data_IF_954826728671
#
_entry.id   IF_954826728671
#
_cell.length_a   1.000
_cell.length_b   1.000
_cell.length_c   1.000
_cell.angle_alpha   90.00
_cell.angle_beta   90.00
_cell.angle_gamma   90.00
#
_symmetry.space_group_name_H-M   'P 1'
#
loop_
_entity.id
_entity.type
_entity.pdbx_description
1 polymer ?
#
# COMPACT_ATOMS: atom_id res chain seq x y z
N UNK A 1 -6.53 11.29 -8.50
CA UNK A 1 -5.21 11.66 -8.67
C UNK A 1 -4.13 11.81 -7.62
N UNK A 2 -4.90 11.62 -6.43
CA UNK A 2 -3.65 12.17 -5.38
C UNK A 2 -2.60 10.79 -5.44
N UNK A 3 -3.01 9.58 -5.89
CA UNK A 3 -2.19 8.37 -5.86
C UNK A 3 -1.46 8.00 -7.00
N UNK A 4 -1.64 9.05 -8.29
CA UNK A 4 -0.66 9.04 -9.50
C UNK A 4 0.06 10.37 -9.06
N UNK A 5 -0.46 11.08 -8.11
CA UNK A 5 0.35 12.80 -7.87
C UNK A 5 1.20 11.99 -7.24
N UNK A 6 1.10 11.14 -5.98
CA UNK A 6 2.54 10.61 -5.19
C UNK A 6 3.06 9.70 -5.77
N UNK A 7 2.93 8.87 -7.22
CA UNK A 7 3.78 7.95 -7.74
C UNK A 7 4.92 9.33 -8.55
N UNK A 8 4.11 10.14 -9.52
CA UNK A 8 4.97 11.29 -10.46
C UNK A 8 6.14 11.60 -9.38
N UNK A 9 5.69 12.05 -7.96
CA UNK A 9 6.38 12.93 -7.03
C UNK A 9 7.88 11.71 -6.60
N UNK A 10 7.12 10.41 -6.28
CA UNK A 10 8.55 9.25 -5.67
C UNK A 10 9.10 9.32 -7.00
N UNK A 11 8.81 8.93 -7.87
CA UNK A 11 9.37 8.55 -9.43
C UNK A 11 10.37 9.66 -9.47
N UNK A 12 10.58 10.91 -9.68
CA UNK A 12 10.83 11.86 -9.53
C UNK A 12 12.11 12.07 -8.79
N UNK A 13 11.60 11.97 -7.24
CA UNK A 13 13.08 11.66 -6.36
C UNK A 13 13.77 11.07 -6.00
N UNK A 14 13.06 10.00 -6.23
CA UNK A 14 13.41 8.56 -6.66
C UNK A 14 14.16 7.62 -7.56
N UNK A 15 13.95 7.62 -8.91
CA UNK A 15 14.24 7.43 -9.99
C UNK A 15 15.23 8.22 -10.94
N UNK A 16 14.46 9.90 -11.51
CA UNK A 16 15.04 10.33 -11.70
C UNK A 16 15.90 11.56 -10.78
N UNK A 17 15.68 10.86 -9.22
CA UNK A 17 17.00 11.81 -8.31
C UNK A 17 16.69 13.56 -8.50
N UNK A 18 15.51 14.01 -8.77
CA UNK A 18 15.21 15.26 -8.68
C UNK A 18 15.56 15.54 -7.16
N UNK A 19 15.50 16.64 -7.07
CA UNK A 19 15.28 17.65 -5.53
C UNK A 19 13.59 17.88 -5.24
N UNK A 20 14.10 16.99 -4.21
CA UNK A 20 12.83 16.78 -2.97
C UNK A 20 11.84 17.54 -2.74
N UNK A 21 12.42 19.04 -2.37
CA UNK A 21 12.00 20.11 -2.29
C UNK A 21 11.18 20.55 -3.77
N UNK A 22 11.17 20.54 -4.49
CA UNK A 22 10.47 20.57 -6.18
C UNK A 22 9.15 19.41 -6.09
N UNK A 23 9.18 18.97 -5.25
CA UNK A 23 8.09 17.68 -5.40
C UNK A 23 7.80 17.61 -4.38
N UNK A 24 7.43 18.03 -3.45
CA UNK A 24 6.74 18.01 -1.57
C UNK A 24 5.77 18.68 -1.66
N UNK A 25 4.68 18.89 -2.79
CA UNK A 25 3.67 19.78 -2.44
C UNK A 25 2.33 18.77 -2.27
N UNK A 26 1.39 19.13 -1.62
CA UNK A 26 0.26 18.26 -1.40
C UNK A 26 -0.70 18.67 -2.23
N UNK A 27 -1.64 17.35 -2.00
CA UNK A 27 -2.49 17.29 -3.63
C UNK A 27 -3.73 18.09 -3.54
N UNK A 28 -3.47 18.94 -4.63
CA UNK A 28 -4.60 19.68 -5.14
C UNK A 28 -5.26 19.79 -6.24
N UNK A 29 -6.05 20.25 -6.90
CA UNK A 29 -6.46 20.05 -8.21
C UNK A 29 -5.30 20.47 -9.49
N UNK A 30 -4.29 21.47 -8.96
CA UNK A 30 -3.16 21.54 -9.97
C UNK A 30 -2.07 21.35 -9.28
N UNK A 31 -1.78 20.61 -8.45
CA UNK A 31 -0.67 19.71 -8.20
C UNK A 31 -0.10 18.50 -8.80
N UNK A 32 0.06 17.92 -9.52
CA UNK A 32 -0.03 17.00 -10.48
C UNK A 32 0.13 17.55 -11.23
N UNK A 33 -0.15 18.82 -12.09
CA UNK A 33 0.36 19.49 -13.85
C UNK A 33 1.56 20.27 -13.05
N UNK A 34 1.51 20.55 -12.08
CA UNK A 34 3.03 21.62 -11.54
C UNK A 34 3.82 20.43 -11.46
N UNK A 35 3.90 19.05 -10.72
CA UNK A 35 4.79 18.03 -10.97
C UNK A 35 5.06 17.19 -12.15
N UNK A 36 4.10 17.63 -12.81
CA UNK A 36 4.62 16.84 -14.04
C UNK A 36 5.62 18.15 -15.10
N UNK A 37 5.65 19.43 -14.74
CA UNK A 37 5.86 20.34 -15.59
C UNK A 37 7.08 20.29 -15.32
N UNK A 38 7.59 20.20 -13.56
CA UNK A 38 8.23 20.31 -13.09
C UNK A 38 9.77 19.35 -13.61
N UNK A 39 9.15 18.40 -13.71
CA UNK A 39 9.73 17.27 -14.08
C UNK A 39 10.23 17.32 -15.52
N UNK A 40 9.44 17.63 -16.63
CA UNK A 40 10.27 18.35 -17.70
C UNK A 40 10.81 19.17 -17.93
N UNK A 41 10.97 20.06 -17.05
CA UNK A 41 11.63 21.21 -16.70
C UNK A 41 13.53 20.80 -16.66
N UNK A 42 13.30 19.48 -15.74
CA UNK A 42 14.62 19.46 -15.02
C UNK A 42 15.28 18.10 -15.39
N UNK A 43 14.65 17.39 -16.47
CA UNK A 43 14.94 16.06 -17.47
C UNK A 43 14.97 16.49 -18.31
N UNK A 44 14.50 17.92 -19.21
CA UNK A 44 13.59 17.95 -20.80
C UNK A 44 13.47 16.38 -21.28
N UNK A 45 12.65 16.00 -20.78
CA UNK A 45 12.07 15.00 -21.20
C UNK A 45 10.59 14.54 -20.51
N UNK A 46 9.49 14.31 -21.01
CA UNK A 46 8.10 14.35 -20.93
C UNK A 46 7.82 12.99 -19.92
N UNK A 47 7.38 13.00 -18.73
CA UNK A 47 7.15 11.91 -17.74
C UNK A 47 6.60 10.71 -18.43
N UNK A 48 7.43 9.72 -18.45
CA UNK A 48 7.12 8.48 -19.06
C UNK A 48 5.70 7.77 -18.95
N UNK A 49 5.15 7.26 -19.58
CA UNK A 49 3.71 6.97 -19.36
C UNK A 49 3.84 5.27 -19.61
N UNK A 50 4.39 4.78 -20.36
CA UNK A 50 4.30 3.25 -20.36
C UNK A 50 5.03 2.78 -19.13
N UNK A 51 4.15 1.73 -18.68
CA UNK A 51 4.22 1.33 -17.36
C UNK A 51 5.57 0.55 -17.14
N UNK A 52 5.74 -0.14 -18.70
CA UNK A 52 7.01 -0.92 -18.68
C UNK A 52 8.37 -0.50 -19.00
N UNK A 53 8.23 1.20 -19.22
CA UNK A 53 9.35 1.92 -19.20
C UNK A 53 9.58 2.10 -17.56
N UNK A 54 8.51 2.55 -17.38
CA UNK A 54 8.34 3.12 -15.41
C UNK A 54 9.21 2.03 -14.55
N UNK A 55 8.66 0.65 -14.62
CA UNK A 55 9.10 -0.36 -14.39
C UNK A 55 10.66 -0.68 -14.45
N UNK A 56 10.87 -0.46 -15.33
CA UNK A 56 12.51 -1.02 -16.24
C UNK A 56 13.63 0.45 -15.45
N UNK A 57 12.77 1.54 -15.46
CA UNK A 57 13.85 2.14 -14.43
C UNK A 57 13.70 2.21 -12.98
N UNK A 58 12.53 1.95 -12.71
CA UNK A 58 12.41 1.90 -10.69
C UNK A 58 13.40 0.66 -10.54
N UNK A 59 13.37 -0.69 -11.38
CA UNK A 59 14.52 -1.58 -11.19
C UNK A 59 15.97 -1.06 -11.45
N UNK A 60 16.28 -0.46 -12.27
CA UNK A 60 17.68 0.17 -12.60
C UNK A 60 18.21 0.99 -11.38
N UNK A 61 17.04 1.67 -10.73
CA UNK A 61 16.92 2.80 -9.76
C UNK A 61 17.62 1.74 -8.41
N UNK A 62 16.79 1.09 -7.89
CA UNK A 62 16.94 -0.21 -7.13
C UNK A 62 18.04 -0.80 -6.92
N UNK A 63 18.26 -1.40 -8.06
CA UNK A 63 19.59 -2.42 -8.22
C UNK A 63 21.07 -1.09 -8.22
N UNK A 64 21.07 0.13 -8.49
CA UNK A 64 22.21 1.16 -8.09
C UNK A 64 22.11 1.80 -6.98
N UNK A 65 20.91 1.14 -6.27
CA UNK A 65 20.84 2.01 -4.95
C UNK A 65 21.66 0.79 -3.78
N UNK A 66 20.86 -0.60 -4.51
CA UNK A 66 21.43 -1.70 -3.96
C UNK A 66 22.69 -1.76 -3.31
N UNK A 67 23.74 -1.48 -4.88
CA UNK A 67 24.90 -1.62 -5.45
C UNK A 67 26.01 -0.64 -4.87
N UNK A 68 24.97 0.73 -4.45
CA UNK A 68 25.54 1.66 -3.50
C UNK A 68 26.95 1.88 -2.67
N UNK A 69 27.97 2.33 -2.27
CA UNK A 69 28.51 1.90 -1.42
C UNK A 69 28.19 1.72 -0.17
N UNK A 70 27.37 2.57 0.37
CA UNK A 70 26.50 3.59 1.71
C UNK A 70 26.02 1.91 1.76
N UNK A 71 25.03 1.79 0.84
CA UNK A 71 23.96 0.51 1.28
C UNK A 71 24.79 -0.76 1.33
N UNK A 72 25.99 -1.38 1.07
CA UNK A 72 26.48 -2.08 0.71
C UNK A 72 27.97 -2.47 2.41
N UNK A 73 28.31 -1.22 2.88
CA UNK A 73 28.57 -0.84 4.04
C UNK A 73 27.51 -1.20 5.22
N UNK A 74 26.48 -0.77 5.42
CA UNK A 74 25.73 -1.18 5.94
C UNK A 74 24.97 -2.59 6.18
N UNK A 75 24.70 -3.36 4.79
CA UNK A 75 24.47 -4.37 4.89
C UNK A 75 25.73 -5.44 5.36
N UNK A 76 26.87 -5.16 5.10
CA UNK A 76 28.41 -5.65 5.99
C UNK A 76 28.12 -5.40 7.60
N UNK A 77 27.79 -4.22 8.15
CA UNK A 77 27.76 -3.74 9.60
C UNK A 77 26.77 -5.01 10.22
N UNK A 78 25.82 -4.86 9.62
CA UNK A 78 23.98 -6.04 9.91
C UNK A 78 24.98 -7.54 9.98
N UNK A 79 25.85 -7.78 9.26
CA UNK A 79 26.36 -9.38 9.03
C UNK A 79 25.66 -9.79 7.86
N UNK A 80 24.88 -8.96 7.18
CA UNK A 80 24.13 -9.63 5.95
C UNK A 80 25.43 -10.57 4.74
N UNK A 81 24.98 -11.82 4.62
CA UNK A 81 26.04 -12.16 3.53
C UNK A 81 26.42 -10.73 2.02
N UNK A 82 27.78 -11.48 1.56
CA UNK A 82 28.52 -10.73 0.50
C UNK A 82 27.40 -10.77 -0.68
N UNK A 83 26.85 -11.97 -0.25
CA UNK A 83 26.08 -12.60 -2.00
C UNK A 83 24.58 -12.01 -1.83
N UNK A 84 24.15 -11.13 -1.03
CA UNK A 84 22.74 -11.02 -0.37
C UNK A 84 22.27 -10.05 -1.71
N UNK A 85 21.80 -10.95 -2.24
CA UNK A 85 20.41 -10.45 -3.41
C UNK A 85 19.21 -9.53 -3.17
N UNK A 86 18.61 -8.30 -4.27
CA UNK A 86 17.72 -7.87 -3.70
C UNK A 86 16.49 -9.03 -3.99
N UNK A 87 15.08 -9.07 -3.42
CA UNK A 87 13.94 -9.49 -3.99
C UNK A 87 13.42 -8.58 -4.70
N UNK A 88 12.10 -8.81 -5.49
CA UNK A 88 11.18 -7.87 -6.01
C UNK A 88 9.82 -8.61 -5.78
N UNK A 89 8.87 -7.94 -5.50
CA UNK A 89 7.12 -8.50 -5.56
C UNK A 89 6.36 -7.16 -6.69
N UNK A 90 6.56 -7.67 -7.23
CA UNK A 90 5.30 -6.72 -8.35
C UNK A 90 3.96 -7.23 -8.35
N UNK A 91 3.20 -6.85 -8.05
CA UNK A 91 1.59 -7.36 -8.09
C UNK A 91 0.68 -6.27 -8.52
N UNK A 92 -0.45 -6.69 -8.65
CA UNK A 92 -1.71 -5.41 -8.82
C UNK A 92 -2.05 -4.86 -7.39
N UNK A 93 -2.75 -3.86 -7.05
CA UNK A 93 -3.22 -2.95 -6.33
C UNK A 93 -4.43 -2.84 -6.24
N UNK A 94 -5.30 -3.27 -5.64
CA UNK A 94 -6.60 -2.44 -4.81
C UNK A 94 -6.59 -1.38 -4.65
N UNK A 95 -7.65 -0.54 -5.27
CA UNK A 95 -7.29 1.30 -4.59
C UNK A 95 -8.93 1.20 -3.84
N UNK A 96 -9.81 0.64 -3.28
CA UNK A 96 -10.70 0.19 -2.46
C UNK A 96 -11.43 1.75 -3.15
N UNK A 97 -11.64 1.73 -4.77
CA UNK A 97 -12.31 2.94 -4.65
C UNK A 97 -13.52 2.93 -6.04
N UNK A 98 -14.28 1.31 -5.35
CA UNK A 98 -15.20 1.02 -6.18
C UNK A 98 -16.93 1.56 -5.58
N UNK A 99 -17.57 1.47 -6.43
CA UNK A 99 -19.11 1.82 -5.93
C UNK A 99 -19.47 1.14 -4.56
N UNK A 100 -20.38 1.69 -3.89
CA UNK A 100 -20.63 0.67 -2.42
C UNK A 100 -20.00 1.10 -1.58
N UNK A 101 -19.54 -0.45 -1.17
CA UNK A 101 -18.47 -0.49 0.50
C UNK A 101 -17.17 -0.58 -0.10
N UNK A 102 -16.47 0.18 -0.61
CA UNK A 102 -14.92 -0.24 -0.66
C UNK A 102 -14.30 0.93 0.45
N UNK A 103 -12.85 0.24 0.68
CA UNK A 103 -11.78 0.42 1.98
C UNK A 103 -11.24 -0.62 2.38
N UNK A 104 -10.80 -0.45 2.91
CA UNK A 104 -9.55 -1.81 3.43
C UNK A 104 -9.79 -2.14 4.83
N UNK A 105 -9.25 -3.19 5.60
CA UNK A 105 -9.51 -3.45 6.99
C UNK A 105 -8.30 -4.44 7.11
N UNK A 106 -8.64 -4.38 8.44
CA UNK A 106 -7.52 -5.88 9.17
C UNK A 106 -8.09 -7.15 9.50
N UNK A 107 -8.01 -8.44 9.01
CA UNK A 107 -8.63 -9.42 10.20
C UNK A 107 -7.57 -10.18 10.77
N UNK A 108 -8.06 -10.89 11.91
CA UNK A 108 -7.25 -11.81 12.93
C UNK A 108 -8.38 -13.09 13.10
N UNK A 109 -7.74 -14.02 13.14
CA UNK A 109 -8.15 -15.42 13.66
C UNK A 109 -8.58 -15.69 15.65
N UNK A 110 -7.68 -15.37 16.39
CA UNK A 110 -7.05 -14.70 17.41
C UNK A 110 -7.49 -13.56 17.76
N UNK A 111 -8.09 -13.63 19.76
CA UNK A 111 -8.12 -12.56 20.48
C UNK A 111 -6.68 -11.75 20.88
N UNK A 112 -6.52 -10.71 19.97
CA UNK A 112 -5.00 -10.26 20.48
C UNK A 112 -4.30 -10.04 22.55
N UNK A 113 -5.35 -9.94 22.75
CA UNK A 113 -5.88 -10.26 23.77
C UNK A 113 -5.37 -11.16 25.13
N UNK A 114 -7.22 -12.36 24.91
CA UNK A 114 -6.90 -13.25 25.77
C UNK A 114 -6.18 -14.47 24.65
N UNK A 115 -6.13 -14.43 23.52
CA UNK A 115 -5.57 -15.48 22.70
C UNK A 115 -6.41 -16.24 22.31
N UNK A 116 -7.59 -16.45 22.54
CA UNK A 116 -8.99 -16.64 22.34
C UNK A 116 -9.61 -16.83 20.55
N UNK A 117 -9.67 -18.23 20.15
CA UNK A 117 -10.09 -18.36 19.13
C UNK A 117 -11.47 -17.46 18.34
N UNK A 118 -11.11 -16.28 17.91
CA UNK A 118 -11.69 -15.33 17.59
C UNK A 118 -11.79 -14.69 16.22
N UNK A 119 -13.00 -14.22 15.37
CA UNK A 119 -12.59 -13.43 14.44
C UNK A 119 -12.79 -12.03 14.78
N UNK A 120 -11.43 -11.23 14.72
CA UNK A 120 -11.81 -9.99 15.15
C UNK A 120 -11.28 -9.17 14.51
N UNK A 121 -11.08 -7.60 14.19
CA UNK A 121 -10.63 -6.73 13.12
C UNK A 121 -11.57 -5.53 12.75
N UNK A 122 -11.04 -4.52 12.08
CA UNK A 122 -11.77 -3.45 11.43
C UNK A 122 -11.65 -3.32 10.37
N UNK A 123 -12.76 -2.80 9.73
CA UNK A 123 -12.87 -2.04 7.81
C UNK A 123 -12.77 -0.48 8.50
N UNK A 124 -12.26 -0.21 7.37
CA UNK A 124 -12.41 1.45 7.38
C UNK A 124 -13.13 1.07 6.13
N UNK A 125 -14.03 2.57 5.89
CA UNK A 125 -14.48 2.36 4.75
C UNK A 125 -14.20 3.82 4.09
N UNK A 126 -13.51 3.86 2.79
CA UNK A 126 -13.42 5.21 2.02
C UNK A 126 -15.00 6.12 1.80
N UNK A 127 -14.96 6.69 2.39
CA UNK A 127 -16.19 8.17 2.02
C UNK A 127 -14.99 8.95 1.14
N UNK A 128 -15.60 9.33 -0.21
CA UNK A 128 -15.44 10.48 -0.46
C UNK A 128 -15.30 11.93 0.42
N UNK A 129 -14.06 12.38 0.86
CA UNK A 129 -14.05 13.33 1.28
C UNK A 129 -14.01 13.94 2.63
N UNK A 130 -13.95 13.08 3.73
CA UNK A 130 -14.41 13.12 4.83
C UNK A 130 -13.93 12.06 5.62
N UNK A 131 -13.14 11.98 6.08
CA UNK A 131 -12.33 11.34 7.64
C UNK A 131 -13.29 10.97 9.06
N UNK A 132 -14.12 10.31 9.38
CA UNK A 132 -14.82 10.54 10.16
C UNK A 132 -14.72 8.60 10.76
N UNK A 133 -14.37 9.02 12.11
CA UNK A 133 -14.36 7.87 13.18
C UNK A 133 -15.55 6.41 12.94
N UNK A 134 -16.94 7.40 12.40
CA UNK A 134 -17.83 6.62 12.14
C UNK A 134 -17.94 5.87 10.69
N UNK A 135 -16.84 5.97 9.73
CA UNK A 135 -16.64 5.07 8.78
C UNK A 135 -16.02 3.73 9.16
N UNK A 136 -15.76 3.37 10.58
CA UNK A 136 -15.24 2.17 10.97
C UNK A 136 -16.05 1.28 11.10
N UNK A 137 -15.61 0.26 10.88
CA UNK A 137 -16.71 -1.28 11.17
C UNK A 137 -15.75 -1.87 12.26
N UNK A 138 -16.95 -2.84 13.05
CA UNK A 138 -16.02 -3.93 13.53
C UNK A 138 -16.06 -5.36 12.01
N UNK A 139 -15.13 -5.94 12.27
CA UNK A 139 -15.40 -7.47 11.26
C UNK A 139 -17.08 -7.81 11.75
N UNK A 140 -17.40 -8.28 12.76
CA UNK A 140 -17.60 -9.47 13.42
C UNK A 140 -19.20 -8.36 14.65
N UNK A 141 -19.87 -8.72 14.79
CA UNK A 141 -21.22 -7.85 15.73
C UNK A 141 -20.22 -7.49 17.04
N UNK A 142 -20.45 -5.81 17.25
CA UNK A 142 -19.66 -5.64 18.26
C UNK A 142 -20.91 -4.82 18.90
N UNK A 143 -21.27 -5.09 20.54
CA UNK A 143 -21.68 -3.83 20.64
C UNK A 143 -21.59 -2.19 20.86
N UNK A 144 -20.10 -2.09 20.57
CA UNK A 144 -19.74 -0.52 20.91
C UNK A 144 -19.82 -0.36 19.32
N UNK A 145 -20.14 -0.87 17.94
CA UNK A 145 -20.98 0.01 16.78
C UNK A 145 -20.68 -0.99 15.74
N UNK A 146 -21.22 -0.55 14.72
CA UNK A 146 -21.56 -1.51 13.32
C UNK A 146 -20.42 -2.37 13.23
N UNK A 147 -20.91 -3.30 12.25
CA UNK A 147 -20.00 -4.24 11.53
C UNK A 147 -20.26 -4.84 10.27
N UNK A 148 -18.90 -5.21 9.63
CA UNK A 148 -18.75 -5.53 8.02
C UNK A 148 -19.54 -6.79 7.90
N UNK A 149 -20.01 -7.73 8.89
CA UNK A 149 -20.94 -8.78 9.16
C UNK A 149 -22.33 -8.47 9.03
N UNK A 150 -22.86 -7.25 9.23
CA UNK A 150 -24.21 -7.07 9.01
C UNK A 150 -23.98 -6.02 7.59
N UNK A 151 -23.40 -5.01 7.94
CA UNK A 151 -23.37 -4.21 6.51
C UNK A 151 -23.59 -4.78 5.15
N UNK A 152 -22.55 -5.63 5.03
CA UNK A 152 -22.16 -6.99 3.77
C UNK A 152 -21.95 -8.35 4.23
N UNK A 153 -22.75 -9.10 4.42
CA UNK A 153 -22.84 -10.17 5.07
C UNK A 153 -21.82 -11.23 3.86
N UNK A 154 -22.27 -11.24 2.79
CA UNK A 154 -21.94 -12.15 1.40
C UNK A 154 -19.97 -11.72 1.63
N UNK A 155 -19.97 -10.59 1.11
CA UNK A 155 -18.53 -10.36 1.65
C UNK A 155 -17.42 -10.68 2.39
N UNK A 156 -18.25 -10.43 3.50
CA UNK A 156 -17.81 -11.00 5.39
C UNK A 156 -17.36 -12.67 4.92
N UNK A 157 -18.30 -13.18 4.39
CA UNK A 157 -18.13 -14.21 3.98
C UNK A 157 -17.29 -15.24 3.38
N UNK A 158 -17.13 -14.02 2.29
CA UNK A 158 -15.79 -14.02 1.06
C UNK A 158 -14.37 -14.17 2.00
N UNK A 159 -14.44 -13.29 2.91
CA UNK A 159 -13.19 -12.49 3.68
C UNK A 159 -12.92 -13.82 4.57
N UNK A 160 -13.80 -14.38 5.20
CA UNK A 160 -13.54 -15.50 5.64
C UNK A 160 -13.00 -16.82 5.35
N UNK A 161 -13.74 -17.18 4.20
CA UNK A 161 -13.27 -18.08 2.99
C UNK A 161 -11.41 -17.82 2.86
N UNK A 162 -11.39 -17.00 2.42
CA UNK A 162 -10.15 -16.37 1.72
C UNK A 162 -9.06 -16.00 2.93
N UNK A 163 -9.71 -15.75 4.41
CA UNK A 163 -8.57 -15.86 5.33
C UNK A 163 -8.28 -16.97 6.20
N UNK A 164 -8.73 -17.77 6.18
CA UNK A 164 -9.08 -19.59 6.88
C UNK A 164 -7.85 -20.27 5.49
N UNK A 165 -8.11 -19.59 4.43
CA UNK A 165 -7.52 -20.87 3.39
C UNK A 165 -5.87 -20.41 3.63
N UNK A 166 -5.60 -18.81 3.88
CA UNK A 166 -4.17 -17.96 4.17
C UNK A 166 -3.59 -19.07 5.34
N UNK A 167 -4.59 -18.92 6.52
CA UNK A 167 -4.20 -19.44 7.77
C UNK A 167 -3.69 -21.03 7.57
N UNK A 168 -4.70 -21.78 7.09
CA UNK A 168 -3.98 -23.17 6.75
C UNK A 168 -2.95 -23.64 5.95
N UNK A 169 -3.04 -22.61 5.04
CA UNK A 169 -1.62 -22.38 4.18
C UNK A 169 -0.43 -22.45 4.72
N UNK A 170 -0.12 -20.99 5.31
CA UNK A 170 0.71 -20.81 6.21
C UNK A 170 0.94 -21.54 7.69
N UNK A 171 0.08 -22.13 8.16
CA UNK A 171 -0.04 -22.66 9.36
C UNK A 171 0.39 -22.13 10.79
N UNK A 172 -0.06 -20.30 10.48
CA UNK A 172 0.77 -19.81 11.75
C UNK A 172 -0.82 -18.26 12.03
N UNK A 173 -0.71 -18.37 13.17
CA UNK A 173 -1.65 -16.83 13.54
C UNK A 173 -1.24 -16.11 12.64
N UNK A 174 -1.81 -14.96 12.08
CA UNK A 174 -1.35 -13.48 11.23
C UNK A 174 -2.44 -12.87 11.71
N UNK A 175 -1.92 -12.04 11.52
CA UNK A 175 -3.04 -10.58 10.69
C UNK A 175 -3.02 -10.31 9.34
N UNK A 176 -4.06 -10.24 9.06
CA UNK A 176 -4.70 -10.44 7.48
C UNK A 176 -5.31 -9.10 6.98
N UNK A 177 -4.28 -8.16 6.11
CA UNK A 177 -4.69 -6.82 5.68
C UNK A 177 -5.39 -7.33 4.26
N UNK A 178 -6.98 -6.69 4.46
CA UNK A 178 -7.45 -6.50 3.00
C UNK A 178 -8.23 -5.38 2.48
N UNK A 179 -8.73 -5.69 0.87
CA UNK A 179 -8.98 -4.09 0.56
C UNK A 179 -10.35 -4.68 -0.21
N UNK A 180 -11.23 -3.82 -0.16
CA UNK A 180 -12.58 -4.13 -0.73
C UNK A 180 -13.01 -3.20 -2.19
N UNK A 181 -13.35 -3.24 -2.91
CA UNK A 181 -13.43 -2.58 -4.14
C UNK A 181 -14.86 -2.80 -4.61
#
# INVERSE_FOLDING_TARGET
>A
DAIYLGFVQSYAIHVARLDPDMFSAAPSPTALAAALAAYRAETDEEFPQDPAQQLAEVLRSMARAWEGTTARLLRQAKGAPSEAALGLVVQDMALAKGPGLSGSGTMQFVDSVTGAPQVTGRFRGQTQGRKSSEDTLYLTRDPRGGSLEEAAPEVFTELLVHGKAVRAKLREEMQIEFVLE
#
